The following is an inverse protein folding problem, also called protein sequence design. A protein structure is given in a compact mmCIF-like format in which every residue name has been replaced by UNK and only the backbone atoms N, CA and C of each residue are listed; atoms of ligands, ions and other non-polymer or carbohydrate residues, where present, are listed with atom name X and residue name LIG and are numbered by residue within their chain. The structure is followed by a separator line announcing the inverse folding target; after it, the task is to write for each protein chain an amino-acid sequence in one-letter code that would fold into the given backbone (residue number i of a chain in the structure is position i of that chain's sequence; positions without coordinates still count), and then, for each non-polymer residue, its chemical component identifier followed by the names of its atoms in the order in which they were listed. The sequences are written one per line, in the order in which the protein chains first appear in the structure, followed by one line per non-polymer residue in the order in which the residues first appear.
data_IF_595843228794
#
_entry.id   IF_595843228794
#
_cell.length_a   1.000
_cell.length_b   1.000
_cell.length_c   1.000
_cell.angle_alpha   90.00
_cell.angle_beta   90.00
_cell.angle_gamma   90.00
#
_symmetry.space_group_name_H-M   'P 1'
#
loop_
_entity.id
_entity.type
_entity.pdbx_description
1 polymer ?
#
# COMPACT_ATOMS: atom_id res chain seq x y z
N UNK A 1 36.04 -15.12 -5.88
CA UNK A 1 35.52 -14.69 -4.44
C UNK A 1 34.68 -13.14 -5.01
N UNK A 2 33.48 -12.91 -5.40
CA UNK A 2 32.93 -11.80 -5.67
C UNK A 2 32.77 -10.60 -3.98
N UNK A 3 33.37 -10.21 -3.90
CA UNK A 3 33.20 -9.31 -2.90
C UNK A 3 31.29 -9.01 -3.32
N UNK A 4 30.54 -8.99 -2.15
CA UNK A 4 29.22 -8.54 -2.58
C UNK A 4 29.19 -6.97 -2.13
N UNK A 5 28.20 -6.79 -2.78
CA UNK A 5 27.71 -5.33 -2.64
C UNK A 5 27.58 -4.86 -1.05
N UNK A 6 28.51 -3.86 -0.64
CA UNK A 6 28.11 -3.11 0.24
C UNK A 6 26.94 -2.98 0.42
N UNK A 7 26.09 -3.58 1.82
CA UNK A 7 25.04 -2.91 2.42
C UNK A 7 25.27 -1.61 2.87
N UNK A 8 24.99 -0.50 1.97
CA UNK A 8 25.04 0.92 2.47
C UNK A 8 23.80 0.91 3.30
N UNK A 9 24.56 1.23 4.32
CA UNK A 9 23.82 1.47 5.66
C UNK A 9 22.33 2.52 5.38
N UNK A 10 21.10 2.20 5.14
CA UNK A 10 20.14 2.90 5.06
C UNK A 10 19.04 3.05 6.38
N UNK A 11 18.88 3.98 6.81
CA UNK A 11 18.91 4.48 7.47
C UNK A 11 17.37 5.58 7.68
N UNK A 12 15.87 4.77 8.08
CA UNK A 12 15.11 5.32 7.99
C UNK A 12 14.61 6.63 9.19
N UNK A 13 14.21 7.74 9.10
CA UNK A 13 13.62 8.78 9.52
C UNK A 13 12.08 9.13 9.11
N UNK A 14 11.58 9.75 10.15
CA UNK A 14 10.46 10.49 9.63
C UNK A 14 11.24 12.56 9.49
N UNK A 15 10.31 12.96 8.70
CA UNK A 15 10.80 14.25 8.96
C UNK A 15 9.58 15.48 8.94
N UNK A 16 9.98 16.42 9.64
CA UNK A 16 8.58 17.48 10.16
C UNK A 16 9.08 18.87 9.98
N UNK A 17 8.38 19.53 9.43
CA UNK A 17 8.80 21.08 9.29
C UNK A 17 9.33 21.47 7.81
N UNK A 18 9.81 20.61 7.31
CA UNK A 18 11.00 20.67 5.51
C UNK A 18 10.19 21.45 4.87
N UNK A 19 9.06 20.71 4.49
CA UNK A 19 8.26 21.10 3.23
C UNK A 19 7.12 20.06 3.21
N UNK A 20 5.82 19.85 2.34
CA UNK A 20 4.69 19.94 2.44
C UNK A 20 4.83 18.11 2.11
N UNK A 21 5.81 18.00 1.26
CA UNK A 21 6.01 16.98 0.81
C UNK A 21 6.67 15.61 1.26
N UNK A 22 7.70 15.98 2.74
CA UNK A 22 8.61 15.33 3.33
C UNK A 22 7.19 15.23 4.70
N UNK A 23 6.61 15.85 4.76
CA UNK A 23 5.94 16.43 6.39
C UNK A 23 5.39 14.84 6.84
N UNK A 24 5.85 14.58 7.65
CA UNK A 24 5.57 12.90 8.37
C UNK A 24 6.26 11.92 7.44
N UNK A 25 7.03 11.76 6.96
CA UNK A 25 7.16 11.23 5.58
C UNK A 25 8.51 10.30 5.98
N UNK A 26 8.15 8.85 6.41
CA UNK A 26 9.48 8.17 6.03
C UNK A 26 10.38 8.29 4.95
N UNK A 27 11.56 8.80 5.43
CA UNK A 27 12.41 8.69 4.34
C UNK A 27 13.39 7.96 4.29
N UNK A 28 14.30 7.34 3.41
CA UNK A 28 15.68 5.98 3.40
C UNK A 28 16.46 6.65 3.21
N UNK A 29 17.52 7.27 4.02
CA UNK A 29 18.63 7.84 4.04
C UNK A 29 19.72 7.08 3.32
N UNK A 30 20.47 7.05 2.28
CA UNK A 30 21.88 6.40 2.41
C UNK A 30 23.45 7.05 2.71
N UNK A 31 23.52 6.21 3.61
CA UNK A 31 25.22 6.92 4.06
C UNK A 31 25.10 7.71 5.47
N UNK A 32 25.58 8.42 4.97
CA UNK A 32 25.37 9.68 6.76
C UNK A 32 24.48 10.29 7.08
N UNK A 33 23.79 9.67 8.40
CA UNK A 33 22.66 10.11 8.92
C UNK A 33 22.82 11.64 9.13
N UNK A 34 21.94 12.22 8.59
CA UNK A 34 21.61 13.54 8.98
C UNK A 34 21.40 13.65 10.41
N UNK A 35 22.32 14.05 11.45
CA UNK A 35 22.83 13.98 12.68
C UNK A 35 21.83 15.17 13.42
N UNK A 36 21.60 16.02 12.61
CA UNK A 36 21.22 17.53 13.17
C UNK A 36 19.56 17.25 13.62
N UNK A 37 18.87 18.14 14.17
CA UNK A 37 18.06 18.01 14.94
C UNK A 37 16.73 16.79 15.22
N UNK A 38 17.49 15.81 15.64
CA UNK A 38 16.98 14.47 15.52
C UNK A 38 16.01 14.56 17.29
N UNK A 39 15.21 14.38 17.20
CA UNK A 39 14.46 14.18 18.62
C UNK A 39 14.63 13.33 19.21
N UNK A 40 15.55 13.32 20.75
CA UNK A 40 16.10 12.46 21.61
C UNK A 40 14.49 11.35 21.95
N UNK A 41 13.40 11.69 21.80
CA UNK A 41 12.15 10.90 22.15
C UNK A 41 11.60 10.09 21.27
N UNK A 42 11.65 10.73 19.80
CA UNK A 42 10.87 9.86 18.76
C UNK A 42 11.15 9.64 17.56
N UNK A 43 12.70 9.97 17.56
CA UNK A 43 13.96 9.99 16.62
C UNK A 43 13.52 10.77 14.89
N UNK A 44 12.34 11.63 15.03
CA UNK A 44 11.91 12.21 13.93
C UNK A 44 12.76 13.68 13.80
N UNK A 45 13.14 13.34 12.42
CA UNK A 45 14.10 14.67 11.91
C UNK A 45 13.22 15.97 12.01
N UNK A 46 13.58 17.14 12.64
CA UNK A 46 12.92 17.98 12.86
C UNK A 46 12.96 19.17 11.86
N UNK A 47 12.37 20.45 11.14
CA UNK A 47 13.06 21.60 11.03
C UNK A 47 13.68 22.24 12.44
N UNK A 48 12.71 22.35 13.21
CA UNK A 48 12.74 23.23 14.60
C UNK A 48 12.84 21.96 15.53
N UNK A 49 13.84 21.95 16.21
CA UNK A 49 13.89 21.72 17.91
C UNK A 49 13.86 22.28 19.45
N UNK A 50 13.20 22.09 20.13
CA UNK A 50 13.54 22.73 21.44
C UNK A 50 14.58 21.91 21.95
N UNK A 51 15.72 22.80 22.45
CA UNK A 51 16.91 22.20 23.10
C UNK A 51 16.71 22.89 25.21
N UNK A 52 16.48 22.11 25.48
CA UNK A 52 16.15 21.82 27.47
C UNK A 52 18.01 22.16 28.08
N UNK A 53 17.90 22.66 29.01
CA UNK A 53 19.36 22.97 29.91
C UNK A 53 19.99 21.81 30.22
N UNK A 54 19.10 20.23 29.91
CA UNK A 54 19.62 19.26 30.14
C UNK A 54 20.05 18.75 28.81
N UNK A 55 20.14 19.26 28.15
CA UNK A 55 20.65 19.33 26.56
C UNK A 55 20.27 18.39 25.78
N UNK A 56 19.01 18.06 25.90
CA UNK A 56 18.21 16.79 25.16
C UNK A 56 16.94 17.72 24.21
N UNK A 57 16.84 17.48 23.10
CA UNK A 57 16.49 17.83 22.38
C UNK A 57 14.87 17.10 21.73
N UNK A 58 14.00 18.25 21.86
CA UNK A 58 12.38 17.88 21.37
C UNK A 58 11.86 17.72 20.10
N UNK A 59 11.52 17.37 19.05
CA UNK A 59 10.32 17.78 17.98
C UNK A 59 9.12 18.90 18.64
N UNK A 60 8.74 19.99 17.88
CA UNK A 60 7.66 20.59 18.48
C UNK A 60 6.55 19.36 19.43
N UNK A 61 6.17 18.79 18.32
CA UNK A 61 5.28 17.70 18.83
C UNK A 61 5.28 17.17 20.25
N UNK A 62 6.67 16.74 20.24
CA UNK A 62 7.20 16.35 21.86
C UNK A 62 7.12 17.52 22.98
N UNK A 63 7.75 18.15 22.64
CA UNK A 63 7.76 19.13 23.76
C UNK A 63 6.56 19.97 23.97
N UNK A 64 5.54 20.32 23.41
CA UNK A 64 3.90 20.57 23.73
C UNK A 64 3.39 19.26 24.46
N UNK A 65 3.38 18.25 24.63
CA UNK A 65 3.35 17.26 25.27
C UNK A 65 3.87 17.37 26.46
N UNK A 66 4.91 17.39 26.59
CA UNK A 66 5.81 17.80 28.06
C UNK A 66 5.37 18.80 28.74
N UNK A 67 4.87 20.10 28.24
CA UNK A 67 4.38 21.25 28.88
C UNK A 67 3.06 20.84 29.26
N UNK A 68 2.29 20.33 27.93
CA UNK A 68 0.61 20.50 28.18
C UNK A 68 0.62 19.54 29.63
N UNK A 69 1.44 17.90 30.11
CA UNK A 69 1.02 17.08 30.42
C UNK A 69 2.10 17.61 32.03
N UNK A 70 2.87 19.06 32.23
CA UNK A 70 3.94 19.10 33.07
C UNK A 70 4.64 18.07 33.42
N UNK A 71 5.15 17.12 32.40
CA UNK A 71 6.14 16.27 32.86
C UNK A 71 7.97 16.80 32.59
N UNK A 72 8.62 16.08 33.34
CA UNK A 72 10.22 16.59 33.52
C UNK A 72 10.49 16.06 31.99
N UNK A 73 12.05 16.58 32.18
CA UNK A 73 12.54 15.51 30.95
C UNK A 73 12.41 13.86 30.66
N UNK A 74 12.22 13.51 29.59
CA UNK A 74 11.52 11.95 29.61
C UNK A 74 13.21 11.06 29.61
N UNK A 75 14.08 11.58 29.06
CA UNK A 75 15.55 11.62 28.94
C UNK A 75 16.20 11.33 30.39
N UNK A 76 16.32 11.77 31.27
CA UNK A 76 17.21 12.40 32.22
C UNK A 76 16.09 12.84 33.92
N UNK A 77 14.84 12.58 33.42
CA UNK A 77 13.88 12.93 34.52
C UNK A 77 14.23 14.21 35.01
N UNK A 78 14.93 15.22 34.69
CA UNK A 78 15.20 16.33 35.12
C UNK A 78 14.47 17.66 34.95
N UNK A 79 14.39 18.52 35.68
CA UNK A 79 12.74 19.83 36.02
C UNK A 79 13.04 20.07 34.54
N UNK A 80 12.64 20.90 33.46
CA UNK A 80 12.48 21.13 32.17
C UNK A 80 11.98 22.76 32.77
N UNK A 81 13.33 24.12 32.71
CA UNK A 81 12.55 25.14 32.92
C UNK A 81 12.47 25.90 31.48
N UNK A 82 11.26 26.04 31.58
CA UNK A 82 10.35 26.60 29.93
C UNK A 82 11.43 28.11 29.55
N UNK A 83 11.45 28.42 30.45
CA UNK A 83 12.06 29.82 29.79
C UNK A 83 13.71 30.39 29.43
N UNK A 84 14.26 29.45 29.86
CA UNK A 84 15.26 28.75 29.25
C UNK A 84 15.78 27.58 27.96
N UNK A 85 14.29 27.40 27.68
CA UNK A 85 14.55 26.59 26.17
C UNK A 85 14.93 27.08 25.08
N UNK A 86 15.49 26.71 24.21
CA UNK A 86 16.18 27.58 23.40
C UNK A 86 15.57 26.76 21.79
N UNK A 87 15.64 27.61 20.89
CA UNK A 87 14.81 26.68 19.59
C UNK A 87 16.29 26.59 18.39
N UNK A 88 16.32 25.66 18.12
CA UNK A 88 17.69 25.53 16.82
C UNK A 88 16.17 25.47 16.00
N UNK A 89 16.49 25.78 14.34
CA UNK A 89 15.99 26.04 13.41
C UNK A 89 16.89 25.42 12.13
N UNK A 90 16.73 24.81 10.94
CA UNK A 90 17.12 23.87 10.08
C UNK A 90 16.42 25.18 9.18
N UNK A 91 17.32 25.44 7.30
CA UNK A 91 16.98 26.09 6.18
C UNK A 91 15.72 24.73 5.66
N UNK A 92 14.89 25.22 5.08
CA UNK A 92 13.76 24.14 4.65
C UNK A 92 14.68 23.30 3.53
N UNK A 93 15.75 24.08 2.70
CA UNK A 93 16.32 22.99 1.65
C UNK A 93 17.67 23.03 2.86
N UNK A 94 17.63 22.36 3.83
CA UNK A 94 18.99 21.69 4.41
C UNK A 94 18.99 20.07 4.22
N UNK A 95 17.35 19.56 4.21
CA UNK A 95 17.95 17.62 3.51
C UNK A 95 18.01 17.80 2.36
N UNK A 96 17.86 18.51 1.28
CA UNK A 96 17.67 18.13 -0.17
C UNK A 96 19.12 17.99 -0.86
N UNK A 97 20.28 18.04 -0.31
CA UNK A 97 21.34 17.49 -0.69
C UNK A 97 21.61 16.22 0.04
N UNK A 98 20.86 15.73 0.97
CA UNK A 98 21.15 14.18 1.56
C UNK A 98 20.84 13.11 0.34
N UNK A 99 21.53 12.40 0.39
CA UNK A 99 20.89 10.95 -0.73
C UNK A 99 19.85 10.01 0.31
N UNK A 100 19.28 9.93 -0.70
CA UNK A 100 18.21 8.91 -0.37
C UNK A 100 17.18 8.17 -1.63
N UNK A 101 16.63 6.91 -1.10
CA UNK A 101 15.59 6.35 -2.42
C UNK A 101 14.87 7.06 -2.08
N UNK A 102 13.92 6.82 -3.70
CA UNK A 102 12.92 6.93 -4.00
C UNK A 102 11.57 6.62 -3.63
N UNK A 103 10.83 7.11 -2.75
CA UNK A 103 9.45 6.95 -1.67
C UNK A 103 8.45 5.92 -2.43
N UNK A 104 8.72 5.15 -3.13
CA UNK A 104 8.62 3.73 -4.00
C UNK A 104 9.35 2.87 -3.71
N UNK A 105 10.29 3.05 -3.18
CA UNK A 105 11.61 1.99 -3.03
C UNK A 105 11.15 0.43 -2.55
N UNK A 106 10.13 0.65 -1.56
CA UNK A 106 9.33 -0.83 -0.84
C UNK A 106 8.76 -1.77 -2.06
N UNK A 107 7.90 -0.78 -3.31
CA UNK A 107 7.45 -1.28 -4.30
C UNK A 107 8.27 -1.62 -5.44
N UNK A 108 9.82 -1.86 -5.48
CA UNK A 108 10.74 -1.62 -6.31
C UNK A 108 11.27 -0.41 -7.19
N UNK A 109 11.24 0.38 -6.81
CA UNK A 109 11.68 1.77 -7.52
C UNK A 109 13.15 1.32 -6.86
N UNK A 110 13.61 1.57 -7.74
CA UNK A 110 15.41 1.48 -7.99
C UNK A 110 16.02 2.61 -7.53
N UNK A 111 15.35 4.00 -7.80
CA UNK A 111 15.99 5.19 -7.95
C UNK A 111 16.47 5.61 -6.86
N UNK A 112 17.38 6.03 -6.67
CA UNK A 112 18.39 7.16 -5.39
C UNK A 112 19.15 7.75 -5.68
N UNK A 113 18.92 8.84 -5.06
CA UNK A 113 19.88 10.37 -5.44
C UNK A 113 19.91 11.48 -4.15
N UNK A 114 19.77 12.68 -4.37
CA UNK A 114 19.94 13.93 -3.82
C UNK A 114 18.19 13.93 -3.36
N UNK A 115 17.87 14.54 -2.00
CA UNK A 115 16.61 14.45 -1.92
C UNK A 115 15.80 15.29 -2.86
N UNK A 116 16.27 16.33 -2.96
CA UNK A 116 16.17 17.46 -4.15
C UNK A 116 15.80 16.93 -5.23
N UNK A 117 16.44 15.51 -6.10
CA UNK A 117 15.67 14.72 -7.33
C UNK A 117 14.35 13.85 -7.08
N UNK A 118 15.15 13.24 -5.79
CA UNK A 118 14.00 12.14 -5.34
C UNK A 118 12.34 12.66 -5.46
N UNK A 119 13.00 14.23 -5.01
CA UNK A 119 10.95 14.71 -4.31
C UNK A 119 10.62 15.33 -6.22
N UNK A 120 11.67 15.44 -7.08
CA UNK A 120 11.13 15.93 -8.36
C UNK A 120 11.17 14.36 -9.19
N UNK A 121 11.81 13.50 -8.83
CA UNK A 121 11.26 12.26 -9.30
C UNK A 121 9.94 11.83 -8.72
N UNK A 122 9.71 11.74 -7.67
CA UNK A 122 8.18 11.52 -7.09
C UNK A 122 7.07 12.74 -7.49
N UNK A 123 7.58 13.41 -7.94
CA UNK A 123 6.61 14.52 -8.45
C UNK A 123 6.71 14.79 -9.95
N UNK A 124 7.40 14.27 -10.92
CA UNK A 124 7.18 14.29 -12.39
C UNK A 124 6.49 12.63 -12.73
N UNK A 125 6.10 11.75 -11.63
CA UNK A 125 5.48 10.48 -11.06
C UNK A 125 5.98 9.28 -11.78
N UNK A 126 6.71 8.98 -10.66
CA UNK A 126 7.34 7.42 -10.86
C UNK A 126 6.48 6.29 -11.15
N UNK A 127 7.57 5.68 -12.24
CA UNK A 127 6.48 4.49 -12.80
C UNK A 127 5.99 3.38 -11.44
N UNK A 128 6.25 3.77 -10.58
CA UNK A 128 6.21 2.49 -9.15
C UNK A 128 4.92 3.20 -8.86
N UNK A 129 4.22 4.01 -9.12
CA UNK A 129 2.93 4.42 -8.81
C UNK A 129 1.69 3.71 -9.20
N UNK A 130 0.92 3.42 -7.95
CA UNK A 130 -0.25 2.72 -8.54
C UNK A 130 -1.82 3.33 -7.86
N UNK A 131 -2.55 2.82 -8.86
CA UNK A 131 -4.04 3.17 -8.71
C UNK A 131 -5.06 2.18 -8.39
N UNK A 132 -6.20 2.16 -7.65
CA UNK A 132 -7.26 1.64 -7.66
C UNK A 132 -8.34 1.55 -8.61
N UNK A 133 -8.61 0.36 -9.73
CA UNK A 133 -9.18 0.39 -10.99
C UNK A 133 -11.01 0.76 -10.41
N UNK A 134 -11.35 1.89 -10.69
CA UNK A 134 -12.74 1.95 -10.31
C UNK A 134 -14.00 0.91 -10.44
N UNK A 135 -13.50 0.03 -11.40
CA UNK A 135 -14.50 -0.96 -11.83
C UNK A 135 -14.01 -1.79 -10.37
N UNK A 136 -13.16 -2.79 -10.52
CA UNK A 136 -12.42 -3.47 -9.73
C UNK A 136 -11.62 -3.43 -8.58
N UNK A 137 -11.24 -2.51 -8.16
CA UNK A 137 -10.76 -1.93 -6.70
C UNK A 137 -9.48 -2.91 -6.76
N UNK A 138 -8.75 -3.12 -7.87
CA UNK A 138 -7.55 -3.71 -7.70
C UNK A 138 -5.99 -2.69 -7.87
N UNK A 139 -5.54 -2.80 -7.55
CA UNK A 139 -4.22 -1.63 -7.44
C UNK A 139 -3.43 -2.41 -8.74
N UNK A 140 -3.31 -0.87 -9.74
CA UNK A 140 -3.17 -1.56 -11.19
C UNK A 140 -1.86 -0.06 -11.33
N UNK A 141 -0.93 -0.36 -12.21
CA UNK A 141 0.54 0.37 -12.01
C UNK A 141 -0.65 2.03 -12.96
N UNK A 142 0.00 2.94 -12.46
CA UNK A 142 -0.96 4.02 -13.27
C UNK A 142 -0.70 4.31 -14.55
N UNK A 143 0.35 3.90 -15.17
CA UNK A 143 0.73 4.04 -16.57
C UNK A 143 -0.11 2.73 -17.56
N UNK A 144 -0.30 1.76 -17.01
CA UNK A 144 -1.35 0.74 -17.02
C UNK A 144 -2.76 0.73 -17.11
N UNK A 145 -3.31 1.91 -16.53
CA UNK A 145 -4.64 2.05 -15.74
C UNK A 145 -5.63 1.80 -17.40
N UNK A 146 -5.14 2.00 -18.08
CA UNK A 146 -6.31 2.48 -19.23
C UNK A 146 -6.49 1.31 -19.95
N UNK A 147 -5.23 0.61 -20.49
CA UNK A 147 -5.04 -0.71 -20.56
C UNK A 147 -5.91 -1.62 -19.67
N UNK A 148 -5.51 -1.78 -18.64
CA UNK A 148 -6.21 -2.45 -17.67
C UNK A 148 -8.19 -2.29 -17.42
N UNK A 149 -8.58 -0.95 -17.68
CA UNK A 149 -9.79 -0.43 -17.92
C UNK A 149 -10.48 -1.08 -19.03
N UNK A 150 -9.81 -0.98 -20.15
CA UNK A 150 -10.42 -1.56 -21.23
C UNK A 150 -10.51 -3.27 -21.41
N UNK A 151 -9.53 -3.73 -20.62
CA UNK A 151 -9.81 -5.55 -20.69
C UNK A 151 -10.44 -5.71 -19.26
N UNK A 152 -10.81 -4.73 -18.31
CA UNK A 152 -11.42 -4.80 -16.80
C UNK A 152 -12.72 -6.02 -17.08
N UNK A 153 -12.60 -7.38 -16.81
CA UNK A 153 -13.64 -7.71 -16.55
C UNK A 153 -14.46 -8.12 -15.45
N UNK A 154 -14.44 -7.29 -14.67
CA UNK A 154 -15.12 -7.31 -13.12
C UNK A 154 -16.27 -6.35 -13.60
N UNK A 155 -17.43 -7.16 -14.06
CA UNK A 155 -18.80 -6.61 -14.52
C UNK A 155 -19.33 -7.87 -15.28
N UNK A 156 -18.59 -8.14 -16.47
CA UNK A 156 -19.17 -9.20 -17.04
C UNK A 156 -19.37 -10.82 -16.50
N UNK A 157 -18.74 -10.88 -14.73
CA UNK A 157 -19.92 -12.03 -14.20
C UNK A 157 -20.63 -11.71 -13.79
N UNK A 158 -20.70 -10.45 -12.97
CA UNK A 158 -21.84 -10.27 -12.70
C UNK A 158 -23.16 -10.20 -13.11
N UNK A 159 -23.30 -9.18 -14.64
CA UNK A 159 -23.69 -9.17 -15.71
C UNK A 159 -24.47 -10.31 -15.88
N UNK A 160 -23.36 -11.49 -16.74
CA UNK A 160 -23.51 -12.78 -16.84
C UNK A 160 -24.01 -13.63 -15.68
N UNK A 161 -24.23 -13.43 -14.21
CA UNK A 161 -25.06 -14.32 -13.33
C UNK A 161 -26.48 -13.35 -13.04
N UNK A 162 -26.68 -12.21 -13.34
CA UNK A 162 -27.83 -11.77 -13.57
C UNK A 162 -28.65 -11.96 -14.65
N UNK A 163 -27.91 -12.25 -15.70
CA UNK A 163 -28.28 -12.31 -17.38
C UNK A 163 -28.68 -14.14 -16.71
N UNK A 164 -28.00 -15.05 -16.46
CA UNK A 164 -28.70 -16.24 -16.47
C UNK A 164 -29.68 -16.52 -15.43
N UNK A 165 -29.42 -15.93 -14.26
CA UNK A 165 -30.88 -15.60 -13.49
C UNK A 165 -32.35 -15.18 -14.00
N UNK A 166 -31.90 -13.84 -14.62
CA UNK A 166 -33.18 -13.42 -15.96
C UNK A 166 -33.42 -14.49 -17.00
N UNK A 167 -32.95 -15.39 -17.74
CA UNK A 167 -33.43 -16.53 -17.70
C UNK A 167 -34.14 -17.91 -17.56
N UNK A 168 -33.98 -17.71 -15.86
CA UNK A 168 -35.51 -18.21 -15.22
C UNK A 168 -35.60 -19.79 -15.92
N UNK A 169 -34.62 -20.38 -15.19
CA UNK A 169 -35.50 -21.81 -15.43
C UNK A 169 -37.24 -21.71 -14.96
N UNK A 170 -37.73 -22.12 -16.29
CA UNK A 170 -39.16 -22.53 -16.08
C UNK A 170 -39.29 -23.83 -15.68
N UNK A 171 -39.87 -24.11 -14.51
CA UNK A 171 -39.76 -25.16 -14.00
C UNK A 171 -41.40 -25.24 -14.30
N UNK A 172 -42.01 -26.56 -14.85
CA UNK A 172 -43.12 -26.43 -15.15
C UNK A 172 -43.74 -26.51 -14.18
N UNK A 173 -44.92 -25.77 -13.95
CA UNK A 173 -45.91 -25.43 -13.04
C UNK A 173 -46.19 -26.38 -12.08
N UNK A 174 -46.60 -26.99 -10.88
CA UNK A 174 -47.30 -28.06 -10.60
C UNK A 174 -49.07 -28.45 -11.06
N UNK A 175 -49.26 -27.51 -12.30
CA UNK A 175 -50.79 -27.71 -12.68
C UNK A 175 -50.62 -28.86 -14.05
N UNK A 176 -49.32 -29.21 -14.48
CA UNK A 176 -49.08 -30.41 -15.92
C UNK A 176 -49.13 -31.52 -14.95
N UNK A 177 -48.68 -31.43 -13.98
CA UNK A 177 -49.09 -33.29 -13.26
C UNK A 177 -50.46 -33.47 -12.88
N UNK A 178 -51.32 -32.68 -13.13
CA UNK A 178 -52.74 -33.24 -12.76
C UNK A 178 -53.54 -33.35 -14.19
N UNK A 179 -52.69 -33.49 -14.85
CA UNK A 179 -53.87 -34.15 -16.10
C UNK A 179 -53.50 -35.26 -16.97
N UNK A 180 -53.10 -36.32 -16.38
CA UNK A 180 -52.68 -37.54 -16.75
C UNK A 180 -53.30 -38.66 -16.06
N UNK A 181 -54.11 -38.44 -14.81
CA UNK A 181 -54.92 -39.46 -13.99
C UNK A 181 -56.30 -40.00 -14.31
N UNK A 182 -57.06 -39.08 -15.26
CA UNK A 182 -58.49 -39.59 -15.16
C UNK A 182 -58.69 -40.06 -16.74
N UNK A 183 -57.80 -40.84 -17.42
CA UNK A 183 -58.38 -41.60 -18.16
C UNK A 183 -57.84 -43.27 -18.16
N UNK A 184 -58.42 -43.78 -17.63
CA UNK A 184 -58.55 -44.99 -18.39
C UNK A 184 -59.14 -46.14 -16.93
N UNK A 185 -60.59 -46.73 -17.01
CA UNK A 185 -61.09 -47.45 -15.80
C UNK A 185 -61.41 -48.73 -16.38
N UNK A 186 -60.75 -49.29 -15.13
CA UNK A 186 -60.60 -50.89 -15.53
C UNK A 186 -60.18 -51.50 -14.76
N UNK A 187 -60.76 -51.99 -13.31
CA UNK A 187 -60.53 -53.24 -13.04
C UNK A 187 -59.61 -53.77 -11.77
N UNK A 188 -59.92 -53.56 -10.38
CA UNK A 188 -59.84 -54.68 -9.66
C UNK A 188 -58.65 -54.60 -8.51
N UNK A 189 -58.28 -54.57 -7.44
CA UNK A 189 -57.70 -55.40 -6.11
C UNK A 189 -56.13 -54.91 -6.33
N UNK A 190 -56.02 -54.28 -4.98
CA UNK A 190 -54.73 -54.41 -4.08
C UNK A 190 -54.26 -53.72 -2.84
N UNK A 191 -53.93 -53.90 -1.74
CA UNK A 191 -53.75 -53.54 -0.87
C UNK A 191 -52.38 -52.35 -0.88
N UNK A 192 -52.41 -50.68 -0.12
CA UNK A 192 -50.80 -50.81 0.85
C UNK A 192 -50.84 -49.76 1.24
N UNK A 193 -50.53 -48.65 2.44
CA UNK A 193 -50.22 -47.97 2.77
C UNK A 193 -49.28 -47.33 3.16
N UNK A 194 -48.79 -46.82 2.66
CA UNK A 194 -47.27 -46.23 3.09
C UNK A 194 -46.98 -44.60 2.50
N UNK A 195 -46.69 -43.45 2.80
CA UNK A 195 -46.00 -42.31 2.81
C UNK A 195 -44.61 -42.39 3.82
N UNK A 196 -43.97 -41.01 3.03
CA UNK A 196 -42.61 -40.81 3.68
C UNK A 196 -42.22 -39.63 3.76
N UNK A 197 -42.18 -38.37 4.31
CA UNK A 197 -41.11 -37.49 4.81
C UNK A 197 -40.04 -36.78 3.62
N UNK A 198 -39.75 -35.48 3.31
CA UNK A 198 -38.96 -35.19 2.99
C UNK A 198 -37.77 -35.23 3.99
N UNK A 199 -36.43 -35.34 3.11
CA UNK A 199 -35.16 -35.21 3.40
C UNK A 199 -34.39 -33.96 2.86
N UNK A 200 -34.07 -33.12 3.72
CA UNK A 200 -33.49 -31.86 3.70
C UNK A 200 -31.66 -32.34 3.45
N UNK A 201 -31.15 -31.85 1.72
CA UNK A 201 -30.16 -31.62 1.60
C UNK A 201 -29.05 -30.43 2.32
N UNK A 202 -27.89 -31.33 2.60
CA UNK A 202 -26.82 -30.39 3.21
C UNK A 202 -25.77 -29.96 2.50
N UNK A 203 -25.47 -29.00 2.23
CA UNK A 203 -24.63 -28.43 1.20
C UNK A 203 -23.20 -28.97 2.18
N UNK A 204 -22.12 -29.30 1.30
CA UNK A 204 -20.31 -29.71 1.34
C UNK A 204 -19.88 -28.39 1.00
N UNK A 205 -18.91 -28.03 1.37
CA UNK A 205 -17.86 -27.30 0.59
C UNK A 205 -16.88 -28.03 0.01
N UNK A 206 -16.44 -27.64 -0.61
CA UNK A 206 -15.03 -28.32 -1.00
C UNK A 206 -13.83 -27.62 -1.35
N UNK A 207 -12.97 -28.03 -1.55
CA UNK A 207 -11.80 -27.54 -1.25
C UNK A 207 -11.06 -26.62 -1.71
N UNK A 208 -9.75 -25.61 -1.48
CA UNK A 208 -9.15 -24.78 -1.98
C UNK A 208 -7.96 -25.76 -2.70
N UNK A 209 -7.35 -25.25 -3.54
CA UNK A 209 -5.92 -25.96 -4.57
C UNK A 209 -5.59 -24.67 -5.42
N UNK A 210 -4.18 -24.69 -4.64
CA UNK A 210 -3.43 -23.99 -5.01
C UNK A 210 -2.71 -23.97 -6.32
N UNK A 211 -2.26 -22.83 -6.70
CA UNK A 211 -1.31 -23.04 -8.18
C UNK A 211 -0.24 -21.68 -8.05
N UNK A 212 1.01 -21.57 -7.89
CA UNK A 212 1.86 -20.78 -7.75
C UNK A 212 2.48 -20.53 -9.49
N UNK A 213 2.49 -19.52 -10.00
CA UNK A 213 3.28 -19.12 -11.10
C UNK A 213 4.44 -17.73 -10.85
N UNK A 214 5.69 -18.18 -10.87
CA UNK A 214 6.78 -16.98 -10.94
C UNK A 214 6.68 -16.38 -12.23
N UNK A 215 6.59 -15.08 -12.58
CA UNK A 215 6.96 -14.69 -13.33
C UNK A 215 8.23 -13.88 -13.67
N UNK A 216 9.27 -14.14 -14.27
CA UNK A 216 10.24 -13.79 -14.31
C UNK A 216 10.16 -12.14 -15.59
N UNK A 217 11.17 -11.76 -14.53
CA UNK A 217 11.10 -10.18 -15.12
C UNK A 217 11.93 -10.05 -16.33
N UNK A 218 11.97 -9.50 -17.71
CA UNK A 218 12.43 -9.31 -18.96
C UNK A 218 13.18 -8.26 -18.37
N UNK A 219 14.47 -8.62 -18.75
CA UNK A 219 16.18 -7.46 -18.98
C UNK A 219 15.52 -7.15 -20.36
N UNK A 220 15.62 -5.68 -20.71
CA UNK A 220 16.09 -4.87 -21.60
C UNK A 220 15.59 -3.62 -21.50
N UNK A 221 16.47 -2.83 -21.29
CA UNK A 221 16.65 -1.52 -22.05
C UNK A 221 17.82 -0.49 -21.15
N UNK A 222 18.98 -0.29 -21.21
CA UNK A 222 20.29 0.34 -20.60
C UNK A 222 20.40 0.39 -22.36
N UNK A 223 20.28 1.91 -22.63
CA UNK A 223 21.42 1.86 -24.22
C UNK A 223 21.20 3.19 -23.79
N UNK A 224 22.34 4.12 -23.57
CA UNK A 224 23.05 5.23 -23.89
C UNK A 224 23.81 6.00 -22.92
N UNK A 225 24.87 5.90 -22.70
CA UNK A 225 26.18 6.37 -22.22
C UNK A 225 27.04 6.91 -23.58
N UNK A 226 27.49 7.96 -23.20
CA UNK A 226 28.56 8.37 -23.75
C UNK A 226 29.09 8.57 -25.15
N UNK A 227 29.42 10.20 -25.83
CA UNK A 227 30.40 10.51 -26.94
C UNK A 227 29.94 12.08 -27.31
N UNK A 228 30.53 12.28 -26.36
CA UNK A 228 31.63 13.94 -26.76
C UNK A 228 32.31 14.78 -25.22
N UNK A 229 33.71 13.88 -25.28
CA UNK A 229 34.59 14.73 -24.95
C UNK A 229 35.34 15.68 -26.94
N UNK A 230 35.47 16.87 -26.89
CA UNK A 230 36.19 17.21 -27.94
C UNK A 230 37.45 18.09 -26.60
N UNK A 231 38.12 18.03 -26.64
CA UNK A 231 39.84 19.22 -26.71
C UNK A 231 39.21 19.91 -27.58
N UNK A 232 39.45 20.99 -27.24
CA UNK A 232 40.33 22.65 -27.86
C UNK A 232 41.27 23.09 -27.02
N UNK A 233 42.11 23.52 -27.78
CA UNK A 233 43.61 24.18 -27.57
C UNK A 233 43.19 25.45 -27.05
#
# INVERSE_FOLDING_TARGET
MALSRTDEETRDHVLTGFDDLLQWRLVQFLGSRPLQNVCDTCNVIARVVKVTLCSHFFCDVCYQIIVTRKMKCPIDNKEIVHEKVVEIELEKDHMDGYTARCFYASRGCRFWGPLSRVKRHFLDGCYFVYAKCSRCNKQVNRWHAVEHRAECKFGLLQEAIEAIEAVGTTSPSEDFLCQMTEQEGGGMRGHGQGGCSSRKWRFRPHRAGAVSREIQPRQDAQAQAEGRQTQVQ
#
